data_IF_160280802236
#
_entry.id   IF_160280802236
#
_cell.length_a   1.000
_cell.length_b   1.000
_cell.length_c   1.000
_cell.angle_alpha   90.00
_cell.angle_beta   90.00
_cell.angle_gamma   90.00
#
_symmetry.space_group_name_H-M   'P 1'
#
loop_
_entity.id
_entity.type
_entity.pdbx_description
1 polymer ?
#
# COMPACT_ATOMS: atom_id res chain seq x y z
N UNK A 1 38.85 -77.40 -68.82
CA UNK A 1 39.17 -77.08 -69.50
C UNK A 1 38.85 -75.39 -69.56
N UNK A 2 39.82 -74.34 -69.41
CA UNK A 2 40.14 -73.59 -69.44
C UNK A 2 38.71 -71.85 -69.50
N UNK A 3 38.54 -71.04 -69.10
CA UNK A 3 40.02 -69.97 -69.08
C UNK A 3 38.95 -68.76 -67.89
N UNK A 4 40.22 -68.19 -67.36
CA UNK A 4 39.83 -66.64 -66.26
C UNK A 4 39.93 -66.09 -67.77
N UNK A 5 39.95 -64.52 -68.11
CA UNK A 5 39.37 -63.46 -66.81
C UNK A 5 38.46 -62.33 -67.16
N UNK A 6 38.45 -61.43 -66.23
CA UNK A 6 38.42 -60.20 -66.20
C UNK A 6 37.89 -59.10 -64.88
N UNK A 7 39.07 -58.53 -64.47
CA UNK A 7 38.57 -57.29 -63.78
C UNK A 7 37.70 -56.56 -63.72
N UNK A 8 36.69 -55.74 -63.47
CA UNK A 8 36.65 -54.91 -63.42
C UNK A 8 35.65 -54.15 -62.12
N UNK A 9 36.80 -52.83 -61.92
CA UNK A 9 37.08 -52.00 -60.70
C UNK A 9 35.43 -51.10 -61.05
N UNK A 10 34.77 -51.22 -59.67
CA UNK A 10 33.58 -50.28 -59.36
C UNK A 10 34.43 -49.95 -58.38
N UNK A 11 34.16 -48.11 -58.38
CA UNK A 11 34.56 -46.81 -58.39
C UNK A 11 33.43 -46.82 -56.90
N UNK A 12 33.59 -46.60 -55.49
CA UNK A 12 32.44 -46.44 -54.39
C UNK A 12 32.30 -45.18 -54.43
N UNK A 13 31.04 -44.48 -55.26
CA UNK A 13 30.97 -43.13 -54.71
C UNK A 13 30.20 -43.02 -53.11
N UNK A 14 30.75 -42.27 -52.34
CA UNK A 14 30.59 -42.35 -50.82
C UNK A 14 29.52 -40.82 -51.13
N UNK A 15 28.40 -41.15 -50.75
CA UNK A 15 27.67 -39.88 -50.64
C UNK A 15 27.59 -39.85 -49.32
N UNK A 16 28.32 -38.04 -49.01
CA UNK A 16 28.68 -37.48 -47.56
C UNK A 16 26.59 -37.12 -47.55
N UNK A 17 25.87 -37.23 -47.10
CA UNK A 17 24.70 -36.66 -46.04
C UNK A 17 24.93 -35.46 -45.05
N UNK A 18 25.32 -34.60 -46.08
CA UNK A 18 24.97 -33.35 -44.89
C UNK A 18 23.73 -33.38 -44.06
N UNK A 19 23.84 -33.94 -43.08
CA UNK A 19 22.70 -33.81 -41.79
C UNK A 19 22.85 -31.90 -41.38
N UNK A 20 22.34 -31.22 -42.01
CA UNK A 20 21.88 -29.85 -41.99
C UNK A 20 20.89 -30.02 -40.69
N UNK A 21 21.76 -30.41 -39.17
CA UNK A 21 20.53 -29.55 -38.00
C UNK A 21 20.30 -28.84 -37.90
N UNK A 22 18.74 -28.04 -38.30
CA UNK A 22 18.49 -26.66 -38.07
C UNK A 22 18.34 -26.99 -36.49
N UNK A 23 19.32 -25.81 -35.66
CA UNK A 23 19.51 -25.28 -34.34
C UNK A 23 17.96 -24.51 -34.33
N UNK A 24 16.91 -25.57 -34.23
CA UNK A 24 15.62 -24.43 -33.59
C UNK A 24 16.36 -23.74 -32.27
N UNK A 25 16.47 -22.45 -32.37
CA UNK A 25 16.89 -21.61 -31.35
C UNK A 25 15.55 -21.38 -30.19
N UNK A 26 15.10 -22.10 -29.05
CA UNK A 26 14.00 -21.88 -28.68
C UNK A 26 14.50 -20.68 -28.04
N UNK A 27 13.64 -19.58 -28.64
CA UNK A 27 13.48 -18.39 -28.03
C UNK A 27 13.28 -18.95 -27.01
N UNK A 28 14.08 -18.74 -26.02
CA UNK A 28 13.67 -18.65 -24.32
C UNK A 28 12.20 -17.92 -23.82
N UNK A 29 11.38 -18.49 -23.65
CA UNK A 29 9.93 -17.79 -23.45
C UNK A 29 10.49 -16.44 -22.58
N UNK A 30 9.92 -15.27 -23.23
CA UNK A 30 10.65 -14.32 -22.43
C UNK A 30 10.51 -14.42 -20.58
N UNK A 31 11.34 -14.17 -19.74
CA UNK A 31 11.25 -13.99 -18.08
C UNK A 31 11.04 -12.80 -17.87
N UNK A 32 9.22 -12.68 -18.22
CA UNK A 32 9.28 -11.76 -17.69
C UNK A 32 8.80 -11.31 -16.05
N UNK A 33 9.59 -11.52 -15.54
CA UNK A 33 9.90 -11.45 -14.16
C UNK A 33 9.87 -9.85 -13.83
N UNK A 34 9.67 -9.56 -12.10
CA UNK A 34 9.85 -8.28 -11.57
C UNK A 34 11.67 -7.96 -11.71
N UNK A 35 11.19 -6.64 -12.41
CA UNK A 35 12.92 -5.78 -12.71
C UNK A 35 13.85 -6.00 -13.16
N UNK A 36 13.32 -7.19 -14.49
CA UNK A 36 14.18 -7.41 -15.96
C UNK A 36 14.43 -6.33 -16.36
N UNK A 37 13.87 -5.72 -16.86
CA UNK A 37 13.89 -4.50 -17.54
C UNK A 37 14.13 -3.25 -17.04
N UNK A 38 14.44 -3.16 -15.82
CA UNK A 38 15.14 -2.28 -14.89
C UNK A 38 13.92 -1.15 -14.64
N UNK A 39 12.43 -1.48 -14.90
CA UNK A 39 11.69 -1.40 -14.29
C UNK A 39 10.80 -1.12 -13.36
N UNK A 40 10.67 -0.55 -12.09
CA UNK A 40 10.07 -0.99 -10.87
C UNK A 40 8.12 -0.70 -11.48
N UNK A 41 7.67 -1.17 -11.19
CA UNK A 41 6.05 -1.63 -11.61
C UNK A 41 5.35 -1.60 -10.26
N UNK A 42 4.63 -0.07 -10.13
CA UNK A 42 3.97 0.23 -8.91
C UNK A 42 2.45 0.00 -8.97
N UNK A 43 1.67 -0.90 -8.21
CA UNK A 43 0.45 -0.78 -7.96
C UNK A 43 -0.74 0.40 -7.23
N UNK A 44 -0.95 1.44 -7.65
CA UNK A 44 -1.54 2.15 -6.54
C UNK A 44 -3.08 3.17 -6.82
N UNK A 45 -3.17 3.32 -6.07
CA UNK A 45 -4.61 4.27 -6.17
C UNK A 45 -4.40 5.75 -7.14
N UNK A 46 -5.03 6.06 -7.97
CA UNK A 46 -5.07 7.65 -8.58
C UNK A 46 -5.82 8.44 -8.01
N UNK A 47 -6.26 8.22 -6.55
CA UNK A 47 -6.92 9.54 -6.03
C UNK A 47 -7.32 8.82 -4.49
N UNK A 48 -6.12 8.66 -4.00
CA UNK A 48 -6.58 8.11 -2.53
C UNK A 48 -5.32 9.13 -1.25
N UNK A 49 -5.17 10.13 -1.02
CA UNK A 49 -4.06 10.86 -0.38
C UNK A 49 -5.00 10.66 1.06
N UNK A 50 -3.62 10.11 1.56
CA UNK A 50 -2.12 10.39 1.59
C UNK A 50 -0.95 9.78 0.84
N UNK A 51 -1.84 8.47 0.29
CA UNK A 51 -0.99 7.07 0.05
C UNK A 51 -0.49 7.25 -1.18
N UNK A 52 -1.30 7.45 -2.30
CA UNK A 52 -0.75 8.32 -3.81
C UNK A 52 -2.47 8.60 -4.33
N UNK A 53 -1.57 9.41 -5.14
CA UNK A 53 -2.53 9.99 -6.65
C UNK A 53 -1.67 10.40 -7.71
N UNK A 54 -2.35 10.30 -9.14
CA UNK A 54 -1.65 10.69 -10.11
C UNK A 54 -1.05 11.74 -10.65
N UNK A 55 -0.96 12.63 -9.43
CA UNK A 55 -0.01 13.60 -9.54
C UNK A 55 1.22 13.14 -8.68
N UNK A 56 1.25 11.95 -8.37
CA UNK A 56 2.57 11.38 -7.56
C UNK A 56 2.51 12.43 -6.42
N UNK A 57 1.95 13.02 -5.71
CA UNK A 57 2.04 13.58 -4.55
C UNK A 57 1.77 12.78 -3.11
N UNK A 58 1.39 11.48 -3.06
CA UNK A 58 1.22 10.59 -1.97
C UNK A 58 2.73 10.35 -1.68
N UNK A 59 2.58 9.74 0.25
CA UNK A 59 3.66 9.08 0.75
C UNK A 59 4.59 8.28 0.03
N UNK A 60 3.29 7.10 -0.25
CA UNK A 60 3.47 6.21 -1.44
C UNK A 60 4.27 6.15 -2.40
N UNK A 61 3.61 7.30 -3.48
CA UNK A 61 4.51 7.93 -4.41
C UNK A 61 5.99 7.88 -4.18
N UNK A 62 6.30 8.86 -3.00
CA UNK A 62 7.74 9.26 -2.53
C UNK A 62 8.47 7.98 -2.22
N UNK A 63 7.90 7.21 -1.78
CA UNK A 63 8.71 6.07 -1.17
C UNK A 63 8.86 5.05 -2.05
N UNK A 64 8.23 4.73 -3.36
CA UNK A 64 8.39 4.13 -4.30
C UNK A 64 9.36 4.84 -5.37
N UNK A 65 9.72 6.02 -5.72
CA UNK A 65 10.52 6.77 -5.98
C UNK A 65 12.12 6.62 -5.63
N UNK A 66 11.83 6.39 -4.17
CA UNK A 66 13.06 6.60 -3.65
C UNK A 66 13.69 5.13 -3.85
N UNK A 67 13.07 4.01 -4.00
CA UNK A 67 13.02 2.65 -4.34
C UNK A 67 13.74 2.56 -6.00
N UNK A 68 13.13 3.25 -6.95
CA UNK A 68 13.09 3.22 -8.18
C UNK A 68 14.71 3.61 -8.31
N UNK A 69 14.83 4.69 -7.57
CA UNK A 69 15.96 5.62 -7.50
C UNK A 69 17.29 4.51 -7.30
N UNK A 70 16.99 3.97 -5.80
CA UNK A 70 18.10 2.92 -4.97
C UNK A 70 18.32 2.20 -6.48
N UNK A 71 17.70 1.99 -6.83
CA UNK A 71 17.71 0.73 -7.91
C UNK A 71 18.27 0.98 -9.01
N UNK A 72 18.30 2.49 -9.62
CA UNK A 72 18.82 2.83 -10.75
C UNK A 72 17.47 2.25 -12.09
N UNK A 73 16.68 2.22 -11.55
CA UNK A 73 15.39 1.81 -12.33
C UNK A 73 14.39 2.55 -12.71
N UNK A 74 13.72 2.60 -13.98
CA UNK A 74 12.57 3.73 -14.05
C UNK A 74 11.62 3.36 -13.21
N UNK A 75 10.44 4.30 -13.10
CA UNK A 75 9.77 3.99 -12.27
C UNK A 75 8.08 4.12 -12.74
N UNK A 76 7.27 3.49 -12.92
CA UNK A 76 6.08 3.07 -13.61
C UNK A 76 4.78 2.56 -12.76
N UNK A 77 3.58 3.35 -12.77
CA UNK A 77 2.48 3.42 -12.28
C UNK A 77 1.39 2.48 -12.97
N UNK A 78 1.27 1.18 -12.10
CA UNK A 78 -0.48 0.95 -12.60
C UNK A 78 -1.33 1.48 -11.98
N UNK A 79 -2.21 2.28 -12.34
CA UNK A 79 -3.39 3.06 -11.73
C UNK A 79 -4.45 1.90 -11.10
N UNK A 80 -4.77 1.90 -10.27
CA UNK A 80 -6.27 1.13 -10.37
C UNK A 80 -7.21 1.53 -8.96
N UNK A 81 -8.37 1.97 -8.59
CA UNK A 81 -8.90 2.01 -7.25
C UNK A 81 -8.67 1.21 -6.17
N UNK A 82 -8.05 1.20 -5.18
CA UNK A 82 -7.94 0.34 -3.95
C UNK A 82 -8.77 0.13 -3.55
N UNK A 83 -9.65 -0.91 -4.26
CA UNK A 83 -11.00 -1.01 -3.94
C UNK A 83 -11.00 -2.62 -4.00
N UNK A 84 -12.53 -3.57 -3.57
CA UNK A 84 -12.50 -4.55 -3.86
C UNK A 84 -12.10 -5.58 -5.14
N UNK A 85 -11.01 -6.39 -5.12
CA UNK A 85 -10.57 -6.84 -6.20
C UNK A 85 -8.89 -6.08 -7.01
N UNK A 86 -8.60 -5.07 -6.05
CA UNK A 86 -7.26 -3.78 -6.80
C UNK A 86 -6.48 -5.37 -6.67
N UNK A 87 -5.95 -6.27 -6.24
CA UNK A 87 -4.99 -6.99 -5.81
C UNK A 87 -4.96 -8.10 -7.79
N UNK A 88 -6.60 -8.39 -7.40
CA UNK A 88 -6.86 -9.41 -8.79
C UNK A 88 -6.82 -8.58 -10.25
N UNK A 89 -6.87 -7.47 -10.41
CA UNK A 89 -7.20 -6.42 -11.29
C UNK A 89 -5.42 -5.60 -11.25
N UNK A 90 -4.63 -5.76 -11.02
CA UNK A 90 -3.27 -5.36 -10.32
C UNK A 90 -2.25 -6.21 -10.54
N UNK A 91 -1.95 -6.62 -9.66
CA UNK A 91 -0.57 -7.24 -9.11
C UNK A 91 -0.73 -8.88 -9.30
N UNK A 92 -2.22 -8.89 -9.98
CA UNK A 92 -2.41 -10.70 -10.51
C UNK A 92 -2.79 -10.36 -11.82
N UNK A 93 -3.03 -8.91 -12.16
CA UNK A 93 -3.23 -9.41 -13.79
C UNK A 93 -2.35 -8.85 -14.90
N UNK A 94 -2.01 -10.00 -15.80
CA UNK A 94 -1.35 -9.75 -17.17
C UNK A 94 -1.90 -8.34 -17.83
N UNK A 95 -0.70 -7.67 -18.97
CA UNK A 95 -0.85 -6.88 -19.71
C UNK A 95 -1.71 -7.72 -20.71
N UNK A 96 -2.62 -7.14 -21.72
CA UNK A 96 -3.49 -7.63 -22.50
C UNK A 96 -2.47 -8.07 -23.84
N UNK A 97 -2.64 -9.51 -24.46
CA UNK A 97 -1.55 -10.19 -25.25
C UNK A 97 -0.38 -9.99 -25.10
N UNK A 98 0.08 -10.37 -23.63
CA UNK A 98 0.73 -10.10 -22.98
C UNK A 98 1.17 -11.11 -21.51
N UNK A 99 2.74 -12.41 -21.17
CA UNK A 99 2.83 -12.43 -20.50
C UNK A 99 3.39 -11.74 -19.06
N UNK A 100 3.63 -10.33 -19.47
CA UNK A 100 4.01 -9.70 -18.30
C UNK A 100 2.88 -8.74 -17.45
N UNK A 101 2.96 -9.00 -16.34
CA UNK A 101 2.00 -8.63 -15.19
C UNK A 101 1.72 -7.28 -15.37
N UNK A 102 1.19 -5.89 -14.98
CA UNK A 102 0.81 -5.13 -14.73
C UNK A 102 1.40 -4.19 -13.94
N UNK A 103 1.58 -4.64 -12.53
CA UNK A 103 2.39 -4.00 -11.89
C UNK A 103 2.99 -5.20 -10.70
N UNK A 104 4.38 -4.95 -10.04
CA UNK A 104 5.16 -6.18 -9.28
C UNK A 104 5.43 -5.90 -7.71
N UNK A 105 4.81 -4.55 -7.68
CA UNK A 105 4.75 -4.25 -5.87
C UNK A 105 3.41 -3.41 -5.83
N UNK A 106 2.76 -3.91 -4.70
CA UNK A 106 1.72 -2.76 -4.02
C UNK A 106 2.35 -2.43 -3.10
N UNK A 107 2.45 -1.39 -2.70
CA UNK A 107 2.38 -0.19 -1.86
C UNK A 107 2.06 -0.27 -0.36
N UNK A 108 0.98 0.02 0.01
CA UNK A 108 0.02 -0.55 1.42
C UNK A 108 -0.45 -1.65 1.94
N UNK A 109 -0.06 -2.58 2.15
CA UNK A 109 -0.63 -3.63 2.87
C UNK A 109 -0.70 -3.61 4.31
N UNK A 110 -1.55 -4.93 4.84
CA UNK A 110 -1.37 -4.60 6.49
C UNK A 110 -0.10 -5.94 6.42
N UNK A 111 0.43 -5.93 7.21
CA UNK A 111 1.55 -7.54 7.40
C UNK A 111 0.92 -8.68 7.82
N UNK A 112 1.37 -9.68 6.68
CA UNK A 112 0.34 -11.05 6.32
C UNK A 112 -0.72 -10.68 5.99
N UNK A 113 -0.50 -9.79 4.94
CA UNK A 113 -2.26 -10.06 4.31
C UNK A 113 -1.78 -11.20 3.04
N UNK A 114 -3.18 -12.12 2.92
CA UNK A 114 -2.87 -13.09 2.80
C UNK A 114 -3.20 -13.20 1.09
N UNK A 115 -3.74 -12.66 0.41
CA UNK A 115 -3.63 -12.69 -0.90
C UNK A 115 -2.34 -12.08 -1.97
N UNK A 116 -1.59 -11.93 -1.23
CA UNK A 116 0.29 -11.58 -1.83
C UNK A 116 1.19 -11.95 -0.91
N UNK A 117 2.11 -12.11 -1.33
CA UNK A 117 3.35 -12.03 -0.52
C UNK A 117 3.62 -10.96 0.32
N UNK A 118 3.80 -10.40 1.49
CA UNK A 118 4.18 -9.37 2.17
C UNK A 118 5.85 -9.25 2.71
N UNK A 119 6.26 -8.13 2.73
CA UNK A 119 7.28 -7.92 2.88
C UNK A 119 7.74 -7.65 4.32
N UNK A 120 8.25 -7.41 4.59
CA UNK A 120 8.86 -6.87 6.34
C UNK A 120 7.70 -5.41 6.16
N UNK A 121 7.46 -5.28 7.97
CA UNK A 121 6.53 -3.70 8.12
C UNK A 121 8.15 -2.82 7.76
N UNK A 122 7.79 -1.65 6.65
CA UNK A 122 7.95 -0.29 6.71
C UNK A 122 7.70 0.91 7.13
N UNK A 123 6.09 0.33 8.10
CA UNK A 123 6.07 1.65 9.13
C UNK A 123 5.09 0.95 9.87
N UNK A 124 4.83 1.34 11.26
CA UNK A 124 3.85 0.96 12.11
C UNK A 124 2.62 2.21 12.09
N UNK A 125 1.67 2.07 12.67
CA UNK A 125 0.90 3.14 12.89
C UNK A 125 -0.64 2.59 13.30
N UNK A 126 -1.44 4.17 14.02
CA UNK A 126 -2.94 3.56 14.44
C UNK A 126 -3.63 4.42 14.02
N UNK A 127 -4.62 4.10 14.61
CA UNK A 127 -6.20 4.85 14.01
C UNK A 127 -5.88 5.73 15.00
N UNK A 128 -6.95 6.84 14.45
CA UNK A 128 -6.92 8.32 15.36
C UNK A 128 -8.42 8.79 15.37
N UNK A 129 -8.53 9.03 17.01
CA UNK A 129 -9.39 10.10 16.72
C UNK A 129 -9.42 11.30 16.54
N UNK A 130 -9.99 12.22 15.59
CA UNK A 130 -9.64 13.80 14.69
C UNK A 130 -11.23 14.35 15.66
N UNK A 131 -11.11 15.69 15.78
CA UNK A 131 -11.95 16.28 16.13
C UNK A 131 -11.16 17.99 15.80
N UNK A 132 -12.67 18.99 15.68
CA UNK A 132 -12.11 20.45 15.52
C UNK A 132 -11.97 20.87 16.83
N UNK A 133 -10.12 21.84 17.25
CA UNK A 133 -9.58 22.49 18.44
C UNK A 133 -10.68 23.69 18.43
N UNK A 134 -10.90 23.86 20.09
CA UNK A 134 -11.82 24.32 20.62
C UNK A 134 -13.16 24.79 20.40
N UNK A 135 -13.92 23.35 20.06
CA UNK A 135 -15.05 22.64 19.74
C UNK A 135 -15.80 21.98 21.41
N UNK A 136 -15.18 22.14 22.13
CA UNK A 136 -15.66 21.32 23.27
C UNK A 136 -14.93 19.65 23.35
N UNK A 137 -13.57 19.45 22.73
CA UNK A 137 -13.04 18.15 22.83
C UNK A 137 -11.51 18.44 23.30
N UNK A 138 -10.94 19.49 23.48
CA UNK A 138 -9.51 19.74 23.91
C UNK A 138 -8.76 19.30 24.78
N UNK A 139 -9.75 18.44 26.03
CA UNK A 139 -9.28 17.70 26.71
C UNK A 139 -9.09 16.45 26.67
N UNK A 140 -9.75 15.84 25.18
CA UNK A 140 -9.67 14.85 24.57
C UNK A 140 -8.07 13.78 24.39
N UNK A 141 -7.93 12.71 24.92
CA UNK A 141 -6.82 12.37 24.43
C UNK A 141 -6.84 10.99 24.05
N UNK A 142 -7.29 10.20 24.34
CA UNK A 142 -7.71 8.32 24.29
C UNK A 142 -9.70 8.57 24.28
N UNK A 143 -9.96 7.36 24.40
CA UNK A 143 -11.07 6.77 24.18
C UNK A 143 -11.68 7.00 25.84
N UNK A 144 -11.09 6.77 26.75
CA UNK A 144 -11.49 7.20 28.13
C UNK A 144 -12.27 8.33 28.25
N UNK A 145 -11.28 9.21 28.01
CA UNK A 145 -11.87 10.55 27.82
C UNK A 145 -13.08 11.57 27.42
N UNK A 146 -12.99 10.72 26.16
CA UNK A 146 -13.94 10.58 25.14
C UNK A 146 -15.46 10.30 26.02
N UNK A 147 -15.07 8.82 26.97
CA UNK A 147 -16.23 8.42 27.38
C UNK A 147 -16.40 9.24 29.18
N UNK A 148 -15.48 9.84 29.36
CA UNK A 148 -15.53 10.93 31.05
C UNK A 148 -16.08 11.87 30.54
N UNK A 149 -16.12 12.30 28.91
CA UNK A 149 -17.43 13.51 28.95
C UNK A 149 -18.82 13.51 29.55
N UNK A 150 -19.02 14.77 30.29
CA UNK A 150 -20.85 14.89 30.74
C UNK A 150 -21.68 14.59 30.06
N UNK A 151 -22.53 13.74 30.45
CA UNK A 151 -23.73 12.32 29.72
C UNK A 151 -24.22 13.53 28.69
N UNK A 152 -24.32 14.80 28.90
CA UNK A 152 -25.25 16.04 28.21
C UNK A 152 -24.67 15.77 27.12
N UNK A 153 -22.98 16.31 26.94
CA UNK A 153 -22.20 16.36 26.18
C UNK A 153 -22.11 15.17 25.29
N UNK A 154 -21.72 14.33 25.89
CA UNK A 154 -21.22 12.88 24.81
C UNK A 154 -22.66 12.54 24.21
N UNK A 155 -23.80 12.40 24.83
CA UNK A 155 -25.05 12.19 23.86
C UNK A 155 -25.17 13.01 22.94
N UNK A 156 -24.89 14.28 22.43
CA UNK A 156 -24.94 15.18 21.45
C UNK A 156 -24.08 14.49 20.58
N UNK A 157 -22.81 14.44 20.65
CA UNK A 157 -21.62 14.52 19.57
C UNK A 157 -22.28 13.52 18.59
N UNK A 158 -21.69 13.97 17.65
CA UNK A 158 -22.48 13.58 15.78
C UNK A 158 -20.86 12.68 15.50
N UNK A 159 -20.33 11.19 15.46
CA UNK A 159 -19.12 10.88 15.26
C UNK A 159 -19.26 10.51 13.93
N UNK A 160 -18.10 10.60 13.31
CA UNK A 160 -18.05 9.79 11.86
C UNK A 160 -16.95 8.79 12.30
N UNK A 161 -17.36 7.53 11.42
CA UNK A 161 -16.37 6.44 11.02
C UNK A 161 -16.80 5.46 9.80
N UNK A 162 -15.92 4.81 9.64
CA UNK A 162 -16.07 3.95 8.63
C UNK A 162 -16.67 2.09 8.47
N UNK A 163 -17.59 2.40 7.98
CA UNK A 163 -18.04 0.95 7.75
C UNK A 163 -16.98 -0.09 8.38
N UNK A 164 -17.17 -1.41 9.21
CA UNK A 164 -16.29 -2.66 9.02
C UNK A 164 -14.53 -1.73 10.30
N UNK A 165 -14.94 -0.61 10.34
CA UNK A 165 -13.88 -0.02 11.43
C UNK A 165 -13.49 -0.69 12.88
N UNK A 166 -12.24 -0.91 12.92
CA UNK A 166 -12.00 -1.63 14.50
C UNK A 166 -12.51 -0.91 15.65
N UNK A 167 -13.27 0.08 15.20
CA UNK A 167 -13.72 1.26 16.19
C UNK A 167 -14.94 0.80 16.69
N UNK A 168 -15.65 -0.31 16.27
CA UNK A 168 -17.51 -0.52 15.40
C UNK A 168 -17.72 -1.00 17.11
N UNK A 169 -16.89 -2.45 17.06
CA UNK A 169 -17.25 -3.02 18.31
C UNK A 169 -17.30 -2.11 19.75
N UNK A 170 -15.68 -1.47 19.97
CA UNK A 170 -16.28 -0.41 20.88
C UNK A 170 -17.22 0.76 20.89
N UNK A 171 -17.80 1.62 19.88
CA UNK A 171 -18.95 1.85 19.48
C UNK A 171 -20.39 1.28 20.17
N UNK A 172 -20.28 -0.07 19.51
CA UNK A 172 -21.43 -0.68 20.35
C UNK A 172 -21.34 -1.08 21.55
N UNK A 173 -20.56 -1.62 22.63
CA UNK A 173 -20.26 -1.80 23.73
C UNK A 173 -20.51 -0.25 24.35
N UNK A 174 -20.11 0.88 24.06
CA UNK A 174 -20.18 1.71 24.81
C UNK A 174 -21.66 2.54 24.68
N UNK A 175 -22.74 2.20 23.37
CA UNK A 175 -24.15 2.82 23.07
C UNK A 175 -23.88 4.01 22.72
N UNK A 176 -22.97 3.96 21.67
CA UNK A 176 -22.58 5.40 20.67
C UNK A 176 -23.07 5.18 19.19
N UNK A 177 -23.72 3.89 18.93
CA UNK A 177 -23.64 3.33 17.60
C UNK A 177 -24.45 4.44 16.72
N UNK A 178 -26.16 5.06 17.72
CA UNK A 178 -27.29 5.69 17.14
C UNK A 178 -26.53 7.20 16.64
N UNK A 179 -25.12 7.77 17.29
CA UNK A 179 -24.61 9.33 17.12
C UNK A 179 -23.73 8.84 15.74
N UNK A 180 -23.29 7.83 15.49
CA UNK A 180 -22.29 7.55 14.67
C UNK A 180 -22.85 8.08 12.68
N UNK A 181 -22.80 8.74 11.98
CA UNK A 181 -22.62 8.92 10.84
C UNK A 181 -21.69 8.17 10.27
N UNK A 182 -22.06 6.80 9.28
CA UNK A 182 -21.02 5.80 9.03
C UNK A 182 -20.98 6.34 7.09
N UNK A 183 -19.19 6.10 7.07
CA UNK A 183 -18.81 6.42 6.05
C UNK A 183 -18.51 4.81 5.47
N UNK A 184 -18.82 5.02 3.89
CA UNK A 184 -18.35 3.59 2.88
C UNK A 184 -16.67 3.52 2.89
N UNK A 185 -15.96 2.67 3.26
CA UNK A 185 -14.82 2.33 2.56
C UNK A 185 -14.15 2.14 1.23
N UNK A 186 -15.22 1.82 0.61
CA UNK A 186 -15.32 1.67 -0.84
C UNK A 186 -16.34 2.04 -1.59
N UNK A 187 -17.05 3.20 -2.12
CA UNK A 187 -17.46 3.21 -2.93
C UNK A 187 -17.64 3.42 -4.26
N UNK A 188 -18.24 3.17 -5.62
CA UNK A 188 -17.99 3.06 -6.76
C UNK A 188 -17.46 4.58 -7.29
N UNK A 189 -17.71 5.53 -6.75
CA UNK A 189 -17.32 6.96 -6.72
C UNK A 189 -16.07 7.53 -6.95
N UNK A 190 -15.15 7.45 -8.05
CA UNK A 190 -13.53 7.77 -8.58
C UNK A 190 -13.35 9.34 -7.43
N UNK A 191 -14.28 9.96 -7.62
CA UNK A 191 -13.95 11.51 -6.68
C UNK A 191 -14.01 11.31 -5.38
N UNK A 192 -14.53 10.16 -4.87
CA UNK A 192 -14.27 9.67 -3.41
C UNK A 192 -13.11 9.34 -2.64
N UNK A 193 -12.82 10.12 -1.57
CA UNK A 193 -11.43 9.41 -0.84
C UNK A 193 -11.65 9.67 0.60
N UNK A 194 -10.90 8.90 1.25
CA UNK A 194 -10.57 8.78 3.00
C UNK A 194 -11.16 10.29 3.82
N UNK A 195 -10.10 11.46 3.21
CA UNK A 195 -9.59 12.27 3.90
C UNK A 195 -11.38 13.79 3.58
N UNK A 196 -12.57 13.16 2.89
CA UNK A 196 -13.29 13.87 2.82
C UNK A 196 -13.98 14.09 4.14
N UNK A 197 -14.13 12.65 5.03
CA UNK A 197 -14.60 13.00 6.41
C UNK A 197 -13.94 14.07 7.38
N UNK A 198 -12.79 14.47 7.26
CA UNK A 198 -12.19 15.27 7.84
C UNK A 198 -12.49 17.00 7.17
N UNK A 199 -11.99 16.76 6.02
CA UNK A 199 -11.83 18.28 5.28
C UNK A 199 -13.28 18.73 4.51
N UNK A 200 -14.33 17.83 4.67
CA UNK A 200 -15.41 18.44 4.12
C UNK A 200 -15.97 18.24 5.80
N UNK A 201 -16.91 17.24 6.46
CA UNK A 201 -17.00 16.84 6.81
C UNK A 201 -17.11 17.62 8.55
N UNK A 202 -16.36 17.22 9.19
CA UNK A 202 -15.59 17.55 10.09
C UNK A 202 -15.23 18.83 10.28
N UNK A 203 -14.71 19.59 9.43
CA UNK A 203 -14.24 21.08 9.15
C UNK A 203 -15.52 21.72 9.05
N UNK A 204 -16.51 21.44 8.33
CA UNK A 204 -17.60 22.06 8.73
C UNK A 204 -18.53 22.10 9.43
N UNK A 205 -17.98 21.37 10.68
CA UNK A 205 -19.00 20.72 11.69
C UNK A 205 -20.41 19.73 11.59
N UNK A 206 -20.28 19.58 10.44
CA UNK A 206 -21.83 18.14 9.92
C UNK A 206 -21.42 16.92 11.20
N UNK A 207 -20.04 16.80 11.68
CA UNK A 207 -19.51 16.15 12.32
C UNK A 207 -18.54 16.58 13.89
N UNK A 208 -18.63 15.85 14.74
CA UNK A 208 -18.09 16.74 16.20
C UNK A 208 -16.76 16.00 15.91
N UNK A 209 -16.83 14.73 15.72
CA UNK A 209 -15.21 13.54 15.90
C UNK A 209 -15.26 12.99 15.03
N UNK A 210 -14.56 12.24 14.54
CA UNK A 210 -14.22 11.21 13.69
C UNK A 210 -12.95 9.97 14.06
N UNK A 211 -13.48 8.72 13.47
CA UNK A 211 -12.45 7.79 13.83
C UNK A 211 -12.04 7.38 12.50
N UNK A 212 -10.72 7.43 12.22
CA UNK A 212 -9.79 7.55 10.79
C UNK A 212 -8.66 6.84 10.82
N UNK A 213 -8.01 6.32 10.21
CA UNK A 213 -6.88 5.69 10.13
C UNK A 213 -5.75 6.58 10.18
N UNK A 214 -4.59 6.28 10.82
CA UNK A 214 -4.26 7.78 11.72
C UNK A 214 -3.22 8.50 10.34
N UNK A 215 -2.51 8.06 9.35
CA UNK A 215 -2.16 8.18 8.12
C UNK A 215 -2.77 9.33 7.40
N UNK A 216 -3.85 9.16 7.59
CA UNK A 216 -5.35 10.24 6.87
C UNK A 216 -5.45 11.24 8.07
N UNK A 217 -5.83 10.78 9.13
CA UNK A 217 -5.94 11.88 10.58
C UNK A 217 -4.80 12.59 10.52
N UNK A 218 -3.79 12.54 10.66
CA UNK A 218 -2.07 13.03 10.57
C UNK A 218 -2.25 14.28 9.46
N UNK A 219 -2.44 13.52 8.37
CA UNK A 219 -2.02 14.54 6.87
C UNK A 219 -2.91 15.72 7.13
N UNK A 220 -4.58 15.32 6.88
CA UNK A 220 -5.18 16.19 6.70
C UNK A 220 -5.81 16.92 8.12
N UNK A 221 -4.99 16.75 9.20
CA UNK A 221 -4.93 17.77 10.49
C UNK A 221 -3.66 18.65 10.09
N UNK A 222 -2.88 18.16 9.14
CA UNK A 222 -2.02 19.83 8.88
C UNK A 222 -2.31 20.28 7.60
N UNK A 223 -3.30 19.80 6.61
CA UNK A 223 -3.43 20.33 5.46
C UNK A 223 -4.69 21.29 5.38
N UNK A 224 -5.47 20.77 6.12
CA UNK A 224 -6.91 21.28 6.23
C UNK A 224 -6.97 22.74 7.14
N UNK A 225 -7.00 23.46 6.46
CA UNK A 225 -7.02 25.09 6.33
C UNK A 225 -8.27 25.71 7.00
N UNK A 226 -9.30 24.85 6.40
CA UNK A 226 -10.97 25.89 6.94
C UNK A 226 -10.86 25.65 8.37
N UNK A 227 -10.49 24.42 9.19
CA UNK A 227 -10.46 24.03 10.47
C UNK A 227 -9.33 23.90 11.19
N UNK A 228 -9.40 24.06 12.43
CA UNK A 228 -7.89 23.43 13.29
C UNK A 228 -8.40 22.42 13.71
N UNK A 229 -7.90 21.28 12.98
CA UNK A 229 -7.99 19.75 13.39
C UNK A 229 -6.72 19.60 14.34
N UNK A 230 -7.18 18.51 15.40
CA UNK A 230 -6.65 17.39 16.31
C UNK A 230 -6.36 16.28 16.21
N UNK A 231 -5.45 15.34 15.50
CA UNK A 231 -5.77 14.10 15.68
C UNK A 231 -4.93 13.30 16.87
N UNK A 232 -5.51 12.32 17.40
CA UNK A 232 -5.00 11.88 18.42
C UNK A 232 -5.02 10.53 18.44
N UNK A 233 -3.60 9.32 18.13
CA UNK A 233 -3.39 8.36 17.91
C UNK A 233 -3.78 8.20 19.19
N UNK A 234 -4.71 6.78 18.32
CA UNK A 234 -5.42 5.60 19.85
C UNK A 234 -4.43 4.53 19.74
N UNK A 235 -4.10 4.31 21.34
CA UNK A 235 -3.36 2.58 21.69
C UNK A 235 -4.49 1.67 21.46
N UNK A 236 -4.23 0.20 20.82
CA UNK A 236 -5.06 -0.69 21.11
C UNK A 236 -5.04 -1.36 22.03
N UNK A 237 -6.02 -2.07 22.43
CA UNK A 237 -6.68 -2.46 23.93
C UNK A 237 -7.01 -4.16 23.71
N UNK A 238 -7.56 -4.68 24.92
CA UNK A 238 -7.72 -6.18 24.94
C UNK A 238 -9.25 -6.08 24.36
N UNK A 239 -9.24 -7.22 23.11
CA UNK A 239 -10.12 -7.28 22.33
C UNK A 239 -10.66 -6.39 21.31
N UNK A 240 -9.75 -4.86 21.36
CA UNK A 240 -9.52 -4.27 20.58
C UNK A 240 -8.37 -3.82 19.73
N UNK A 241 -7.81 -4.29 18.18
CA UNK A 241 -6.64 -3.82 17.76
C UNK A 241 -6.78 -2.88 16.81
N UNK A 242 -5.97 -1.40 17.41
CA UNK A 242 -6.55 -0.03 16.53
C UNK A 242 -4.83 0.17 15.86
N UNK A 243 -3.99 -0.71 15.58
CA UNK A 243 -2.76 -0.53 15.74
C UNK A 243 -1.90 -1.74 14.22
N UNK A 244 -1.72 -1.34 13.05
CA UNK A 244 -1.51 -2.12 12.46
C UNK A 244 0.32 -2.17 11.56
N UNK A 245 1.01 -2.71 11.43
CA UNK A 245 2.28 -2.89 10.82
C UNK A 245 1.50 -3.16 9.53
N UNK A 246 2.28 -1.70 8.29
CA UNK A 246 2.28 -2.04 6.93
C UNK A 246 3.09 -2.48 6.33
N UNK A 247 2.84 -3.11 5.07
CA UNK A 247 4.12 -4.04 4.76
C UNK A 247 3.67 -3.67 2.83
N UNK A 248 4.37 -3.87 1.96
CA UNK A 248 4.21 -4.12 0.84
C UNK A 248 4.74 -4.92 0.72
N UNK A 249 3.55 -5.65 -0.84
CA UNK A 249 3.27 -7.07 -1.17
C UNK A 249 3.87 -7.37 -2.82
N UNK A 250 4.15 -8.39 -2.72
CA UNK A 250 4.50 -8.69 -4.51
C UNK A 250 3.66 -10.25 -4.82
N UNK A 251 3.83 -10.98 -5.96
CA UNK A 251 3.01 -12.21 -5.81
C UNK A 251 3.70 -13.07 -5.06
N UNK A 252 2.67 -14.08 -4.53
CA UNK A 252 3.42 -15.21 -3.95
C UNK A 252 4.45 -15.96 -4.67
N UNK A 253 4.98 -16.26 -6.15
CA UNK A 253 5.90 -16.91 -6.50
C UNK A 253 7.40 -15.67 -6.45
N UNK A 254 7.21 -14.13 -6.10
CA UNK A 254 8.32 -13.55 -6.32
C UNK A 254 9.24 -13.52 -5.33
N UNK A 255 9.41 -14.04 -4.81
CA UNK A 255 10.40 -14.53 -3.46
C UNK A 255 11.86 -13.74 -3.78
N UNK A 256 12.41 -14.02 -4.42
CA UNK A 256 13.74 -13.24 -5.01
C UNK A 256 13.52 -11.64 -5.04
N UNK A 257 12.46 -11.16 -5.89
CA UNK A 257 11.87 -9.47 -5.57
C UNK A 257 11.13 -8.87 -4.14
N UNK A 258 10.78 -10.04 -3.79
CA UNK A 258 10.50 -9.59 -2.10
C UNK A 258 11.61 -9.54 -1.13
N UNK A 259 12.17 -9.78 -1.66
CA UNK A 259 14.09 -10.13 -0.63
C UNK A 259 14.58 -8.42 -0.94
N UNK A 260 14.37 -8.48 -2.24
CA UNK A 260 15.29 -7.51 -3.10
C UNK A 260 14.44 -5.87 -2.07
N UNK A 261 12.82 -6.27 -1.99
CA UNK A 261 12.51 -4.60 -1.47
C UNK A 261 12.28 -5.16 -0.33
N UNK A 262 12.43 -6.02 0.52
CA UNK A 262 13.14 -6.18 2.03
C UNK A 262 14.38 -5.53 2.39
N UNK A 263 15.64 -5.63 1.77
CA UNK A 263 16.41 -5.05 1.54
C UNK A 263 16.40 -3.22 1.54
N UNK A 264 15.15 -3.14 0.18
CA UNK A 264 15.18 -1.46 0.34
C UNK A 264 14.18 -0.79 1.57
N UNK A 265 13.58 -1.42 1.96
CA UNK A 265 13.36 -1.24 3.03
C UNK A 265 14.46 -0.55 4.05
N UNK A 266 14.90 -1.90 4.64
CA UNK A 266 16.07 -2.00 5.45
C UNK A 266 16.91 -0.66 5.31
N UNK A 267 17.41 -0.59 4.36
CA UNK A 267 18.81 0.23 3.92
C UNK A 267 18.27 1.88 3.61
N UNK A 268 16.56 1.90 3.43
CA UNK A 268 15.89 3.44 3.84
C UNK A 268 15.45 3.85 4.74
N UNK A 269 15.64 2.91 5.89
CA UNK A 269 14.41 3.15 6.72
C UNK A 269 14.52 4.79 7.62
N UNK A 270 15.60 5.48 7.22
CA UNK A 270 15.55 6.74 7.60
C UNK A 270 14.98 7.89 6.66
N UNK A 271 15.04 7.65 5.20
CA UNK A 271 14.21 8.06 4.59
C UNK A 271 12.80 7.92 4.24
N UNK A 272 12.02 6.73 4.78
CA UNK A 272 11.22 6.60 4.89
C UNK A 272 10.58 7.36 5.97
N UNK A 273 10.75 7.37 7.04
CA UNK A 273 10.10 7.87 8.21
C UNK A 273 10.44 8.49 8.01
N UNK A 274 11.23 10.06 7.42
CA UNK A 274 11.23 11.16 7.17
C UNK A 274 10.04 11.15 6.19
N UNK A 275 10.00 10.54 4.99
CA UNK A 275 8.41 11.13 4.32
C UNK A 275 7.47 11.06 5.24
N UNK A 276 6.99 9.76 6.08
CA UNK A 276 6.18 9.89 6.80
C UNK A 276 5.65 10.61 7.69
N UNK A 277 6.95 11.34 8.67
CA UNK A 277 6.54 12.54 9.07
C UNK A 277 6.58 13.65 8.54
N UNK A 278 7.09 13.85 7.46
CA UNK A 278 6.65 15.40 6.22
C UNK A 278 5.10 15.05 6.01
N UNK A 279 4.52 14.16 6.09
CA UNK A 279 3.02 14.19 5.47
C UNK A 279 2.13 13.57 6.99
N UNK A 280 2.64 13.70 8.39
CA UNK A 280 2.10 13.72 9.27
C UNK A 280 1.95 12.49 10.03
N UNK A 281 2.73 11.10 9.31
CA UNK A 281 1.53 9.90 9.70
C UNK A 281 2.23 9.49 11.67
N UNK A 282 1.35 9.51 11.90
CA UNK A 282 1.34 8.88 13.69
C UNK A 282 2.39 7.88 13.56
N UNK A 283 3.22 7.67 13.59
CA UNK A 283 4.88 6.40 13.69
C UNK A 283 4.47 6.03 14.95
N UNK A 284 4.43 4.32 14.99
CA UNK A 284 4.57 3.85 16.18
C UNK A 284 5.97 2.88 16.46
N UNK A 285 6.59 2.91 17.80
CA UNK A 285 7.46 1.63 18.38
C UNK A 285 6.98 0.33 17.87
N UNK A 286 7.43 -0.88 18.39
CA UNK A 286 7.39 -2.00 18.45
C UNK A 286 6.23 -2.73 19.59
N UNK A 287 6.46 -1.66 20.63
CA UNK A 287 5.33 -1.39 22.08
C UNK A 287 4.05 -0.88 21.31
N UNK A 288 3.94 -0.40 20.22
CA UNK A 288 2.98 0.57 20.08
C UNK A 288 2.62 1.63 20.56
N UNK A 289 3.99 2.42 21.30
CA UNK A 289 4.37 3.83 21.59
C UNK A 289 4.04 4.57 20.68
N UNK A 290 3.36 6.13 20.79
CA UNK A 290 3.50 7.06 19.27
C UNK A 290 5.15 7.64 19.87
N UNK A 291 6.15 7.31 18.55
CA UNK A 291 6.91 7.95 18.30
C UNK A 291 7.03 9.49 18.35
N UNK A 292 7.39 10.38 18.63
CA UNK A 292 7.55 11.69 18.54
C UNK A 292 8.36 12.00 17.67
N UNK A 293 7.68 12.56 16.28
CA UNK A 293 9.02 13.08 15.48
C UNK A 293 9.94 13.40 15.60
N UNK A 294 11.51 13.29 15.60
CA UNK A 294 12.49 14.12 16.04
C UNK A 294 12.33 15.50 15.04
N UNK A 295 11.80 16.73 15.65
CA UNK A 295 11.87 17.73 14.64
C UNK A 295 13.39 18.45 14.63
N UNK A 296 13.83 17.12 13.80
CA UNK A 296 15.18 18.23 13.32
C UNK A 296 14.79 19.32 12.59
N UNK A 297 15.55 20.35 13.41
CA UNK A 297 14.97 22.09 13.04
C UNK A 297 15.45 21.92 11.39
N UNK A 298 13.81 22.58 10.71
CA UNK A 298 13.96 23.32 9.67
C UNK A 298 14.83 24.77 9.89
N UNK A 299 15.84 25.06 9.35
CA UNK A 299 16.49 26.85 9.89
C UNK A 299 15.21 27.81 9.17
#
# INVERSE_FOLDING_TARGET
MSRFPCLGRLAGAAALLCLAGTVIAQQAAGDDGPGRDKVLRVCQDPNNLPFSNRAEAGFENKIAAVFAQELGWKLEHTWFPQRIGFIRNTLRAKVENSERFKCDLVTGVPAGFEMAATTRPYYHSSYALVYVKGKGLDGVHDLDDLLALKPEQRGRLRLGAFTSSPVTEWLVQNKLMEQVDWYQNQTGDAEQYPGQIIERDLASGKIDAAFVWGPIAGYFARNTRTAPIVAVPLASRPGMKLDFEIAMAVRHGDKEFRQRIDQLIDANRAKIAAILDDYGVPQLDQQGRVLVPSRAGKP
#
